data_IF_139926915632
#
_entry.id   IF_139926915632
#
_cell.length_a   1.000
_cell.length_b   1.000
_cell.length_c   1.000
_cell.angle_alpha   90.00
_cell.angle_beta   90.00
_cell.angle_gamma   90.00
#
_symmetry.space_group_name_H-M   'P 1'
#
loop_
_entity.id
_entity.type
_entity.pdbx_description
1 polymer ?
#
# COMPACT_ATOMS: atom_id res chain seq x y z
N UNK A 1 -0.06 0.67 -10.96
CA UNK A 1 -0.48 0.54 -9.52
C UNK A 1 -1.37 1.41 -8.84
N UNK A 2 -1.63 1.27 -7.86
CA UNK A 2 -2.45 2.06 -7.20
C UNK A 2 -1.77 3.32 -6.70
N UNK A 3 -0.71 3.41 -6.64
CA UNK A 3 0.50 3.87 -6.17
C UNK A 3 0.91 5.20 -6.87
N UNK A 4 0.79 4.58 -8.41
CA UNK A 4 1.24 5.45 -9.89
C UNK A 4 -0.35 6.58 -9.68
N UNK A 5 -1.40 5.62 -9.76
CA UNK A 5 -2.52 6.74 -10.16
C UNK A 5 -2.79 7.93 -9.36
N UNK A 6 -2.41 7.66 -7.55
CA UNK A 6 -2.45 8.03 -6.56
C UNK A 6 -1.62 9.11 -6.81
N UNK A 7 -0.26 9.27 -7.34
CA UNK A 7 0.65 10.31 -7.29
C UNK A 7 0.66 11.05 -8.36
N UNK A 8 -0.20 10.50 -9.83
CA UNK A 8 -0.89 11.34 -10.51
C UNK A 8 -1.46 12.56 -10.47
N UNK A 9 -2.91 12.04 -9.49
CA UNK A 9 -3.74 12.69 -9.09
C UNK A 9 -3.52 13.53 -8.19
N UNK A 10 -2.59 13.66 -7.60
CA UNK A 10 -2.23 14.40 -6.35
C UNK A 10 -0.92 15.36 -6.84
N UNK A 11 -0.51 15.01 -7.62
CA UNK A 11 0.42 16.19 -8.46
C UNK A 11 -0.58 17.18 -9.55
N UNK A 12 -1.88 16.31 -9.70
CA UNK A 12 -2.64 17.23 -10.44
C UNK A 12 -3.73 18.11 -9.67
N UNK A 13 -3.43 17.78 -8.62
CA UNK A 13 -3.83 18.68 -7.63
C UNK A 13 -3.39 19.70 -6.53
N UNK A 14 -1.98 19.51 -7.03
CA UNK A 14 -1.30 20.43 -6.76
C UNK A 14 -0.34 20.26 -5.73
N UNK A 15 -0.51 18.97 -5.00
CA UNK A 15 0.45 18.60 -4.08
C UNK A 15 1.48 18.15 -4.53
N UNK A 16 2.95 18.47 -3.72
CA UNK A 16 3.87 17.81 -3.72
C UNK A 16 4.11 16.43 -3.54
N UNK A 17 4.72 15.05 -4.67
CA UNK A 17 4.40 14.15 -3.95
C UNK A 17 6.23 13.43 -4.67
N UNK A 18 6.73 12.55 -3.29
CA UNK A 18 7.94 11.95 -2.99
C UNK A 18 7.25 10.45 -3.49
N UNK A 19 7.91 9.50 -4.58
CA UNK A 19 7.95 8.39 -5.14
C UNK A 19 8.31 7.55 -4.55
N UNK A 20 8.36 6.67 -3.74
CA UNK A 20 9.23 5.77 -3.39
C UNK A 20 9.23 4.17 -4.18
N UNK A 21 9.70 3.71 -4.84
CA UNK A 21 10.34 2.15 -5.25
C UNK A 21 11.70 2.11 -5.53
N UNK A 22 11.21 0.02 -4.85
CA UNK A 22 12.77 -0.21 -5.43
C UNK A 22 13.49 -0.31 -6.96
N UNK A 23 12.45 -0.11 -7.76
CA UNK A 23 13.56 -0.02 -8.98
C UNK A 23 13.59 1.95 -9.08
N UNK A 24 14.94 2.26 -9.00
CA UNK A 24 14.70 3.39 -9.51
C UNK A 24 14.21 4.06 -10.50
N UNK A 25 14.80 3.12 -11.96
CA UNK A 25 14.49 3.69 -13.39
C UNK A 25 12.67 3.79 -13.37
N UNK A 26 11.95 3.08 -12.76
CA UNK A 26 10.92 3.00 -12.65
C UNK A 26 10.25 3.96 -12.19
N UNK A 27 10.79 4.88 -10.99
CA UNK A 27 9.68 5.55 -9.87
C UNK A 27 10.62 7.30 -11.05
N UNK A 28 11.94 7.20 -11.25
CA UNK A 28 11.88 8.15 -12.24
C UNK A 28 11.46 8.63 -13.35
N UNK A 29 11.20 7.55 -14.12
CA UNK A 29 9.97 7.83 -15.49
C UNK A 29 9.00 8.33 -15.46
N UNK A 30 8.65 7.86 -14.12
CA UNK A 30 7.01 8.50 -13.51
C UNK A 30 7.20 9.67 -13.19
N UNK A 31 8.15 9.89 -12.14
CA UNK A 31 8.47 11.53 -11.68
C UNK A 31 8.70 12.29 -12.72
N UNK A 32 9.34 12.12 -13.82
CA UNK A 32 9.79 12.46 -15.05
C UNK A 32 8.42 13.25 -16.11
N UNK A 33 7.66 11.74 -16.07
CA UNK A 33 6.29 12.00 -16.72
C UNK A 33 5.19 12.94 -15.54
N UNK A 34 5.46 12.83 -14.47
CA UNK A 34 4.17 13.82 -13.84
C UNK A 34 5.10 15.43 -13.14
N UNK A 35 6.13 15.35 -13.97
CA UNK A 35 7.04 17.14 -13.56
C UNK A 35 7.54 17.57 -12.71
N UNK A 36 7.89 18.64 -12.12
CA UNK A 36 8.67 18.91 -11.01
C UNK A 36 7.69 19.04 -9.74
N UNK A 37 6.36 18.76 -9.68
CA UNK A 37 5.91 18.27 -8.18
C UNK A 37 6.01 16.93 -7.72
N UNK A 38 6.86 16.30 -9.15
CA UNK A 38 7.33 15.04 -8.29
C UNK A 38 8.67 14.90 -8.07
N UNK A 39 8.78 13.68 -7.38
CA UNK A 39 10.31 12.91 -6.41
C UNK A 39 10.38 12.26 -6.73
N UNK A 40 11.25 11.45 -7.41
CA UNK A 40 11.75 10.47 -7.22
C UNK A 40 12.40 9.99 -6.48
N UNK A 41 12.42 8.82 -5.58
CA UNK A 41 13.46 8.25 -4.70
C UNK A 41 13.21 6.59 -4.51
N UNK A 42 15.00 6.19 -5.15
CA UNK A 42 14.93 4.51 -4.91
C UNK A 42 14.70 4.34 -3.18
N UNK A 43 13.73 3.58 -3.69
CA UNK A 43 13.56 2.70 -2.21
C UNK A 43 13.25 1.28 -2.14
N UNK A 44 14.22 0.57 -1.12
CA UNK A 44 13.85 -1.09 -0.58
C UNK A 44 12.78 -0.58 0.42
N UNK A 45 11.73 -0.97 0.77
CA UNK A 45 10.87 -0.71 2.47
C UNK A 45 11.18 -1.94 3.22
N UNK A 46 12.07 -2.92 2.20
CA UNK A 46 12.60 -4.44 3.52
C UNK A 46 14.02 -3.85 3.65
N UNK A 47 14.82 -2.86 3.43
CA UNK A 47 16.02 -2.97 4.18
C UNK A 47 15.85 -1.58 4.38
N UNK A 48 16.16 -1.40 5.98
CA UNK A 48 16.13 -0.22 7.06
C UNK A 48 17.04 0.80 6.45
N UNK A 49 18.05 0.37 5.75
CA UNK A 49 19.15 1.81 5.47
C UNK A 49 18.99 2.25 4.35
N UNK A 50 17.90 1.54 3.42
CA UNK A 50 17.44 2.44 2.13
C UNK A 50 16.15 2.82 2.80
N UNK A 51 15.27 2.69 3.27
CA UNK A 51 14.03 3.62 3.72
C UNK A 51 15.12 4.84 4.93
N UNK A 52 16.01 4.98 5.75
CA UNK A 52 16.48 5.70 6.25
C UNK A 52 17.36 7.04 4.85
N UNK A 53 17.49 6.41 4.25
CA UNK A 53 18.35 7.10 2.83
C UNK A 53 17.03 8.22 2.14
N UNK A 54 16.16 7.11 2.13
CA UNK A 54 14.88 7.44 1.43
C UNK A 54 14.50 9.10 2.07
N UNK A 55 14.26 8.55 3.21
CA UNK A 55 13.65 9.96 4.36
C UNK A 55 14.40 11.09 4.32
N UNK A 56 15.79 10.94 4.42
CA UNK A 56 16.74 11.86 4.79
C UNK A 56 16.71 12.48 3.55
N UNK A 57 16.68 12.16 2.15
CA UNK A 57 16.54 12.90 0.75
C UNK A 57 15.19 13.61 0.97
N UNK A 58 14.30 12.90 1.17
CA UNK A 58 12.76 14.13 1.49
C UNK A 58 12.61 15.08 2.41
N UNK A 59 13.47 14.77 3.93
CA UNK A 59 13.68 16.05 4.41
C UNK A 59 14.55 16.85 3.73
N UNK A 60 15.83 16.76 3.56
CA UNK A 60 16.52 17.79 2.24
C UNK A 60 15.45 18.43 1.34
N UNK A 61 14.65 18.04 0.67
CA UNK A 61 13.57 18.54 -0.17
C UNK A 61 12.69 19.20 0.34
N UNK A 62 11.63 18.36 0.91
CA UNK A 62 10.61 18.81 1.73
C UNK A 62 10.38 19.46 3.14
N UNK A 63 11.24 19.24 4.03
CA UNK A 63 11.23 19.54 5.54
C UNK A 63 10.14 19.31 6.08
N UNK A 64 8.91 18.60 5.39
CA UNK A 64 7.51 17.89 6.33
C UNK A 64 7.21 16.75 5.09
N UNK A 65 6.33 16.06 6.28
CA UNK A 65 5.76 14.98 5.44
C UNK A 65 4.01 15.19 5.82
N UNK A 66 3.55 15.46 5.10
CA UNK A 66 1.80 15.72 5.11
C UNK A 66 1.17 14.15 5.20
N UNK A 67 1.30 13.65 4.74
CA UNK A 67 0.22 12.66 4.13
C UNK A 67 1.74 11.01 3.89
N UNK A 68 1.77 10.37 4.50
CA UNK A 68 2.53 8.63 4.13
C UNK A 68 1.02 7.79 3.57
N UNK A 69 1.42 7.18 3.00
CA UNK A 69 0.65 6.14 2.15
C UNK A 69 2.08 5.08 1.96
N UNK A 70 1.53 4.33 3.35
CA UNK A 70 2.06 2.90 2.39
C UNK A 70 1.29 1.66 1.89
N UNK A 71 1.58 2.14 0.28
CA UNK A 71 1.15 1.17 -0.61
C UNK A 71 1.90 0.30 -0.97
N UNK A 72 3.31 0.00 -0.78
CA UNK A 72 4.03 -1.08 -1.08
C UNK A 72 3.73 -2.23 -0.63
N UNK A 73 3.67 -3.31 -1.64
CA UNK A 73 3.24 -4.97 -0.70
C UNK A 73 3.78 -5.98 -2.05
N UNK A 74 3.98 -7.02 -1.46
CA UNK A 74 4.23 -8.03 -2.12
C UNK A 74 2.65 -8.98 -2.12
N UNK A 75 2.69 -9.66 -3.22
CA UNK A 75 0.83 -10.24 -3.06
C UNK A 75 1.62 -11.77 -3.76
N UNK A 76 2.02 -13.07 -3.11
CA UNK A 76 2.30 -13.92 -3.87
C UNK A 76 1.43 -15.25 -3.33
N UNK A 77 0.72 -15.89 -4.54
CA UNK A 77 0.13 -17.03 -3.38
C UNK A 77 1.07 -18.42 -3.25
N UNK A 78 0.89 -18.84 -2.47
CA UNK A 78 1.90 -20.18 -1.91
C UNK A 78 0.95 -21.14 -0.90
N UNK A 79 1.61 -22.52 -0.67
CA UNK A 79 1.19 -23.44 0.45
C UNK A 79 2.31 -23.30 1.36
N UNK A 80 2.15 -23.06 2.66
CA UNK A 80 3.25 -22.67 3.75
C UNK A 80 4.13 -24.10 4.15
N UNK A 81 3.54 -24.96 3.39
CA UNK A 81 4.73 -26.50 3.36
C UNK A 81 5.34 -26.18 2.59
N UNK A 82 5.31 -25.88 1.22
CA UNK A 82 5.99 -25.64 -0.20
C UNK A 82 6.72 -24.09 -0.04
N UNK A 83 6.47 -23.40 1.24
CA UNK A 83 6.74 -21.70 0.72
C UNK A 83 8.61 -22.15 1.55
N UNK A 84 9.63 -21.06 0.39
CA UNK A 84 10.31 -21.50 0.95
C UNK A 84 10.92 -19.61 1.75
N UNK A 85 12.21 -19.94 2.84
CA UNK A 85 12.15 -18.87 3.54
C UNK A 85 11.88 -17.72 3.56
N UNK A 86 12.38 -17.51 1.70
CA UNK A 86 12.69 -16.55 1.18
C UNK A 86 11.79 -15.89 0.84
N UNK A 87 10.57 -16.86 0.08
CA UNK A 87 9.38 -16.18 0.22
C UNK A 87 8.29 -15.18 1.26
N UNK A 88 8.44 -16.51 2.48
CA UNK A 88 7.95 -15.98 3.94
C UNK A 88 8.85 -14.63 4.21
N UNK A 89 10.09 -14.55 4.48
CA UNK A 89 10.98 -13.20 5.00
C UNK A 89 10.05 -12.04 4.09
N UNK A 90 10.67 -12.68 2.94
CA UNK A 90 10.20 -11.58 1.71
C UNK A 90 8.97 -10.38 2.31
N UNK A 91 7.64 -11.36 2.65
CA UNK A 91 6.28 -10.85 2.51
C UNK A 91 6.59 -10.11 3.74
N UNK A 92 7.16 -11.13 4.52
CA UNK A 92 6.93 -10.17 6.01
C UNK A 92 7.69 -8.74 6.02
N UNK A 93 8.90 -8.67 5.82
CA UNK A 93 9.67 -7.56 5.59
C UNK A 93 9.36 -6.57 5.02
N UNK A 94 8.36 -6.54 3.64
CA UNK A 94 8.02 -6.11 2.18
C UNK A 94 6.64 -5.01 3.12
N UNK A 95 5.56 -6.28 3.94
CA UNK A 95 4.33 -6.14 4.15
C UNK A 95 4.05 -5.48 5.13
N UNK A 96 5.26 -6.07 6.36
CA UNK A 96 5.09 -5.54 7.34
C UNK A 96 5.82 -4.42 8.21
N UNK A 97 7.22 -5.24 8.44
CA UNK A 97 8.39 -4.00 8.52
C UNK A 97 8.04 -3.05 7.88
N UNK A 98 8.20 -2.85 6.42
CA UNK A 98 8.33 -1.59 5.43
C UNK A 98 7.22 -0.39 5.60
N UNK A 99 6.33 -0.85 5.86
CA UNK A 99 5.42 -0.11 6.90
C UNK A 99 5.42 0.69 7.78
N UNK A 100 5.92 -0.23 9.15
CA UNK A 100 6.54 0.21 10.27
C UNK A 100 7.70 1.10 10.00
N UNK A 101 8.46 0.50 8.97
CA UNK A 101 9.79 1.68 9.06
C UNK A 101 9.63 2.94 8.13
N UNK A 102 8.59 2.82 7.69
CA UNK A 102 8.48 4.49 6.91
C UNK A 102 7.51 4.94 7.50
N UNK A 103 7.05 4.47 8.50
CA UNK A 103 5.89 5.24 9.72
C UNK A 103 6.93 6.12 10.72
N UNK A 104 8.20 5.16 11.30
CA UNK A 104 9.11 5.66 11.99
C UNK A 104 9.84 6.61 11.41
N UNK A 105 10.56 6.53 10.00
CA UNK A 105 11.27 7.43 9.43
C UNK A 105 10.39 9.09 9.19
N UNK A 106 8.93 8.60 8.62
CA UNK A 106 7.96 10.10 8.34
C UNK A 106 7.61 10.86 9.93
N UNK A 107 7.61 9.71 10.35
CA UNK A 107 7.00 10.59 11.87
C UNK A 107 7.65 12.08 12.71
N UNK A 108 8.87 12.05 12.40
CA UNK A 108 9.86 13.19 12.92
C UNK A 108 9.01 14.40 11.75
N UNK A 109 9.04 14.07 10.91
CA UNK A 109 8.61 14.96 9.66
C UNK A 109 7.03 15.48 9.50
N UNK A 110 6.43 14.70 10.43
CA UNK A 110 4.87 14.93 10.32
C UNK A 110 4.64 15.77 11.60
N UNK A 111 3.51 16.32 11.53
CA UNK A 111 3.02 17.35 12.86
C UNK A 111 1.40 17.13 12.59
N UNK A 112 1.15 17.98 13.32
CA UNK A 112 -1.06 17.87 13.59
C UNK A 112 -1.41 18.64 12.45
N UNK A 113 -2.27 17.39 12.10
CA UNK A 113 -3.15 17.65 11.02
C UNK A 113 -2.14 16.01 9.42
N UNK A 114 -1.49 16.03 9.96
CA UNK A 114 -0.54 15.03 9.47
C UNK A 114 -1.54 13.86 8.96
N UNK A 115 -0.80 12.72 8.16
CA UNK A 115 -1.93 11.97 8.28
C UNK A 115 -1.24 10.53 7.38
N UNK A 116 -1.02 9.48 8.17
CA UNK A 116 -0.74 7.85 7.87
C UNK A 116 -2.11 6.89 7.48
N UNK A 117 -1.42 6.79 6.02
CA UNK A 117 -2.53 6.07 5.01
C UNK A 117 -1.98 4.32 5.16
N UNK A 118 -2.43 3.61 5.26
CA UNK A 118 -2.14 1.94 5.60
C UNK A 118 -3.13 1.23 4.64
N UNK A 119 -2.40 0.62 3.31
CA UNK A 119 -3.00 -0.28 2.42
C UNK A 119 -3.30 -1.82 2.67
N UNK A 120 -4.30 -1.52 3.13
CA UNK A 120 -4.44 -3.34 3.41
C UNK A 120 -5.36 -3.98 2.65
N UNK A 121 -6.17 -4.95 2.60
CA UNK A 121 -6.96 -5.84 1.59
C UNK A 121 -8.23 -6.41 2.52
N UNK A 122 -9.05 -6.68 1.33
CA UNK A 122 -10.10 -7.58 1.72
C UNK A 122 -10.10 -8.97 2.28
N UNK A 123 -8.61 -9.69 1.39
CA UNK A 123 -8.33 -10.90 1.55
C UNK A 123 -8.29 -11.60 2.91
N UNK A 124 -8.45 -10.68 3.95
CA UNK A 124 -8.25 -10.59 5.58
C UNK A 124 -9.47 -11.52 5.93
N UNK A 125 -10.36 -11.07 5.20
CA UNK A 125 -12.11 -11.69 5.15
C UNK A 125 -12.20 -12.96 4.87
N UNK A 126 -11.98 -13.15 3.88
CA UNK A 126 -12.34 -13.94 2.53
C UNK A 126 -11.22 -15.15 2.81
N UNK A 127 -11.86 -16.44 2.44
CA UNK A 127 -11.31 -17.92 2.64
C UNK A 127 -10.41 -17.88 1.87
N UNK A 128 -9.79 -16.83 1.33
CA UNK A 128 -8.85 -17.14 -0.14
C UNK A 128 -7.40 -18.55 0.34
N UNK A 129 -7.64 -19.69 -0.71
CA UNK A 129 -6.62 -20.68 0.12
C UNK A 129 -5.14 -20.05 -1.07
N UNK A 130 -3.71 -20.63 -0.43
CA UNK A 130 -2.46 -20.37 -0.67
C UNK A 130 -2.50 -19.01 0.05
N UNK A 131 -2.95 -18.02 0.97
CA UNK A 131 -2.99 -16.55 0.50
C UNK A 131 -2.38 -16.45 1.99
N UNK A 132 -2.46 -17.55 3.19
CA UNK A 132 -2.12 -17.81 4.61
C UNK A 132 -0.87 -17.04 4.96
N UNK A 133 0.13 -16.35 4.41
CA UNK A 133 1.19 -15.49 4.70
C UNK A 133 1.10 -14.58 4.65
N UNK A 134 0.32 -14.05 3.17
CA UNK A 134 0.04 -12.86 2.51
C UNK A 134 -1.25 -12.23 3.60
N UNK A 135 -2.24 -12.57 3.75
CA UNK A 135 -3.06 -12.42 4.55
C UNK A 135 -3.03 -11.87 6.10
N UNK A 136 -1.92 -12.99 6.72
CA UNK A 136 -1.61 -12.70 7.83
C UNK A 136 -0.85 -11.12 8.14
N UNK A 137 0.40 -11.24 6.74
CA UNK A 137 1.02 -9.72 6.72
C UNK A 137 -0.42 -8.58 6.24
N UNK A 138 -1.26 -8.53 5.92
CA UNK A 138 -2.19 -7.36 5.99
C UNK A 138 -2.99 -7.25 7.57
N UNK A 139 -3.79 -8.62 7.86
CA UNK A 139 -3.77 -8.04 9.74
C UNK A 139 -3.02 -7.62 10.35
N UNK A 140 -1.84 -8.00 9.96
CA UNK A 140 -0.35 -7.37 10.82
C UNK A 140 -0.63 -5.85 10.42
N UNK A 141 -0.76 -5.88 9.49
CA UNK A 141 -0.73 -4.00 9.05
C UNK A 141 -2.05 -3.54 9.82
N UNK A 142 -3.12 -3.59 9.35
CA UNK A 142 -4.07 -3.56 10.22
C UNK A 142 -4.41 -2.90 11.82
N UNK A 143 -3.66 -4.05 12.38
CA UNK A 143 -3.33 -4.22 14.02
C UNK A 143 -2.17 -3.55 14.50
N UNK A 144 -1.41 -3.16 13.67
CA UNK A 144 -0.49 -2.10 13.37
C UNK A 144 -1.05 -0.29 13.63
N UNK A 145 -1.58 -0.18 12.26
CA UNK A 145 -2.28 0.91 12.31
C UNK A 145 -3.52 1.24 13.41
N UNK A 146 -4.35 0.17 14.20
CA UNK A 146 -4.86 0.56 15.25
C UNK A 146 -4.26 1.07 16.74
N UNK A 147 -2.59 0.30 16.64
CA UNK A 147 -2.08 0.76 17.79
C UNK A 147 -1.31 2.37 17.63
N UNK A 148 -0.76 2.11 16.25
CA UNK A 148 -0.15 3.53 16.02
C UNK A 148 -1.34 5.23 15.95
N UNK A 149 -2.29 4.47 15.42
CA UNK A 149 -3.62 6.06 15.82
C UNK A 149 -3.56 6.61 17.61
N UNK A 150 -3.55 4.97 18.42
CA UNK A 150 -3.71 5.42 19.82
C UNK A 150 -2.45 6.17 20.16
N UNK A 151 -1.39 5.82 19.98
CA UNK A 151 0.12 5.95 19.90
C UNK A 151 0.40 8.01 19.51
N UNK A 152 -0.27 8.03 18.18
CA UNK A 152 -0.15 9.16 17.69
C UNK A 152 -1.01 10.87 17.85
N UNK A 153 -2.02 9.94 18.70
CA UNK A 153 -3.27 10.72 18.83
C UNK A 153 -3.24 12.12 19.87
N UNK A 154 -2.10 12.01 20.84
CA UNK A 154 -1.93 13.55 21.32
C UNK A 154 -1.03 14.61 20.53
N UNK A 155 -0.19 13.90 19.62
CA UNK A 155 0.42 14.42 18.11
C UNK A 155 -0.70 15.49 17.51
N UNK A 156 -1.83 14.77 17.12
CA UNK A 156 -2.45 14.81 16.12
C UNK A 156 -2.37 14.92 15.10
N UNK A 157 -1.81 13.59 14.46
CA UNK A 157 -0.99 12.73 13.72
C UNK A 157 -2.24 12.13 13.24
N UNK A 158 -3.39 11.54 12.25
CA UNK A 158 -4.35 11.04 11.94
C UNK A 158 -3.41 9.31 11.53
N UNK A 159 -4.26 7.83 11.82
CA UNK A 159 -3.88 6.85 10.48
C UNK A 159 -5.30 6.23 10.39
N UNK A 160 -4.93 5.84 9.35
CA UNK A 160 -6.26 5.22 8.58
C UNK A 160 -5.71 3.77 8.05
N UNK A 161 -6.69 2.72 7.97
CA UNK A 161 -6.17 1.81 7.29
C UNK A 161 -7.45 2.06 6.27
N UNK A 162 -6.98 1.64 4.99
CA UNK A 162 -7.91 1.20 3.95
C UNK A 162 -7.49 -0.12 3.32
N UNK A 163 -8.94 -1.24 3.15
CA UNK A 163 -8.73 -2.45 3.24
C UNK A 163 -9.33 -2.08 1.76
N UNK A 164 -8.51 -2.52 0.87
CA UNK A 164 -8.40 -2.33 -0.57
C UNK A 164 -9.11 -4.12 -1.10
N UNK A 165 -10.29 -4.05 -1.67
CA UNK A 165 -10.51 -5.13 -3.09
C UNK A 165 -9.68 -5.11 -3.95
N UNK A 166 -10.31 -6.35 -4.92
CA UNK A 166 -10.06 -6.79 -5.98
C UNK A 166 -9.12 -5.19 -7.26
N UNK A 167 -8.18 -5.19 -7.20
CA UNK A 167 -8.18 -3.94 -8.09
C UNK A 167 -7.64 -4.50 -9.56
N UNK A 168 -7.29 -3.89 -10.22
CA UNK A 168 -6.73 -3.81 -11.73
C UNK A 168 -6.70 -2.47 -12.32
N UNK A 169 -5.46 -2.82 -13.45
CA UNK A 169 -5.14 -1.59 -14.68
C UNK A 169 -5.46 -2.03 -15.59
N UNK A 170 -5.23 -2.00 -17.43
CA UNK A 170 -5.46 -2.24 -18.20
C UNK A 170 -3.48 -1.94 -18.83
N UNK A 171 -3.25 -3.49 -19.20
CA UNK A 171 -1.21 -3.71 -19.46
C UNK A 171 -0.92 -4.05 -18.49
N UNK A 172 -1.26 -3.93 -17.21
CA UNK A 172 -0.90 -4.61 -16.13
C UNK A 172 -0.78 -6.12 -16.01
N UNK A 173 0.64 -6.58 -15.93
CA UNK A 173 0.97 -7.97 -15.85
C UNK A 173 0.76 -8.47 -14.03
N UNK A 174 0.32 -9.73 -13.31
CA UNK A 174 0.67 -10.10 -11.69
C UNK A 174 2.46 -11.01 -12.16
N UNK A 175 3.12 -10.24 -12.00
CA UNK A 175 4.38 -10.59 -11.95
C UNK A 175 4.74 -11.90 -10.65
N UNK A 176 4.29 -13.22 -10.80
CA UNK A 176 4.07 -14.09 -10.01
C UNK A 176 4.35 -15.66 -11.05
N UNK A 177 4.93 -16.64 -10.31
CA UNK A 177 4.93 -17.95 -11.51
C UNK A 177 3.87 -18.10 -12.25
N UNK A 178 3.93 -18.89 -13.70
CA UNK A 178 2.73 -19.38 -13.64
C UNK A 178 1.76 -20.23 -13.15
N UNK A 179 2.73 -21.46 -12.71
CA UNK A 179 1.99 -22.32 -11.76
C UNK A 179 1.57 -22.32 -10.81
N UNK A 180 2.04 -21.01 -9.64
CA UNK A 180 1.59 -21.13 -8.52
C UNK A 180 -0.14 -20.07 -9.00
N UNK A 181 -0.02 -19.24 -10.36
CA UNK A 181 -1.32 -18.62 -10.35
C UNK A 181 -2.41 -20.10 -10.75
N UNK A 182 -1.95 -20.43 -11.46
CA UNK A 182 -2.70 -22.07 -11.86
C UNK A 182 -3.14 -22.55 -10.75
N UNK A 183 -2.34 -22.89 -9.65
CA UNK A 183 -2.60 -23.47 -8.04
C UNK A 183 -3.37 -22.83 -7.53
N UNK A 184 -3.27 -21.35 -7.53
CA UNK A 184 -3.79 -20.83 -6.65
C UNK A 184 -5.65 -20.77 -7.13
N UNK A 185 -5.48 -20.07 -8.65
CA UNK A 185 -6.93 -20.49 -9.13
C UNK A 185 -8.02 -21.69 -8.91
N UNK A 186 -6.93 -22.99 -8.97
CA UNK A 186 -7.57 -24.32 -8.76
C UNK A 186 -8.50 -24.07 -7.14
N UNK A 187 -7.26 -24.11 -6.39
CA UNK A 187 -7.67 -24.22 -5.09
C UNK A 187 -8.77 -23.03 -4.50
N UNK A 188 -8.61 -21.90 -5.28
CA UNK A 188 -9.76 -20.50 -5.03
C UNK A 188 -11.32 -21.43 -5.55
N UNK A 189 -11.51 -21.92 -6.91
CA UNK A 189 -12.49 -22.50 -7.60
C UNK A 189 -12.90 -23.67 -6.55
N UNK A 190 -11.87 -24.86 -5.74
CA UNK A 190 -12.22 -25.54 -4.92
C UNK A 190 -12.94 -25.11 -3.52
N UNK A 191 -13.07 -23.92 -3.01
CA UNK A 191 -13.20 -23.00 -1.94
C UNK A 191 -14.56 -22.63 -1.86
N UNK A 192 -14.98 -22.69 -3.58
CA UNK A 192 -16.01 -22.27 -3.61
C UNK A 192 -16.08 -20.28 -4.22
N UNK A 193 -14.73 -19.99 -4.72
CA UNK A 193 -14.30 -18.52 -5.13
C UNK A 193 -14.14 -18.53 -6.42
N UNK A 194 -14.88 -17.91 -7.16
CA UNK A 194 -15.17 -17.85 -8.86
C UNK A 194 -13.66 -16.42 -8.71
N UNK A 195 -12.83 -16.58 -8.99
CA UNK A 195 -11.88 -15.44 -9.71
C UNK A 195 -11.96 -14.75 -10.81
N UNK A 196 -12.74 -16.05 -11.76
CA UNK A 196 -12.84 -14.83 -13.10
C UNK A 196 -14.39 -13.93 -13.11
N UNK A 197 -15.19 -14.53 -12.44
CA UNK A 197 -16.68 -13.72 -12.54
C UNK A 197 -16.39 -12.67 -11.51
N UNK A 198 -15.88 -12.61 -10.16
CA UNK A 198 -15.64 -11.68 -9.05
C UNK A 198 -14.91 -10.10 -9.67
N UNK A 199 -15.70 -9.35 -8.97
CA UNK A 199 -15.58 -7.92 -9.73
C UNK A 199 -14.60 -7.96 -9.15
N UNK A 200 -13.93 -6.38 -9.84
CA UNK A 200 -12.72 -5.95 -9.95
C UNK A 200 -12.90 -4.59 -10.42
N UNK A 201 -12.04 -3.72 -9.88
CA UNK A 201 -11.92 -2.17 -9.95
C UNK A 201 -11.38 -1.75 -10.24
N UNK A 202 -11.07 -0.74 -11.44
CA UNK A 202 -9.78 0.14 -11.88
C UNK A 202 -8.84 0.48 -10.07
N UNK A 203 -7.60 0.72 -10.00
CA UNK A 203 -6.78 2.06 -9.65
C UNK A 203 -7.58 3.55 -8.78
N UNK A 204 -7.49 3.69 -10.53
CA UNK A 204 -8.55 4.97 -10.46
C UNK A 204 -10.03 5.65 -10.13
N UNK A 205 -10.68 4.31 -9.51
CA UNK A 205 -11.28 4.49 -8.76
C UNK A 205 -11.36 4.52 -7.43
N UNK A 206 -10.60 4.63 -6.83
CA UNK A 206 -10.12 4.63 -5.34
C UNK A 206 -9.69 6.02 -4.99
N UNK A 207 -8.88 6.82 -6.06
CA UNK A 207 -8.48 8.33 -6.01
C UNK A 207 -9.65 9.34 -5.17
N UNK A 208 -11.04 9.41 -5.40
CA UNK A 208 -12.03 9.98 -4.76
C UNK A 208 -11.98 9.81 -3.18
N UNK A 209 -11.88 8.29 -3.05
CA UNK A 209 -11.50 8.06 -1.83
C UNK A 209 -10.40 8.61 -0.81
N UNK A 210 -8.97 8.54 -1.77
CA UNK A 210 -7.83 8.85 -1.21
C UNK A 210 -7.94 10.54 -0.98
N UNK A 211 -8.45 11.21 -1.58
CA UNK A 211 -8.65 12.40 -1.38
C UNK A 211 -9.38 13.10 -0.59
N UNK A 212 -10.64 12.38 -0.24
CA UNK A 212 -11.59 12.58 0.90
C UNK A 212 -10.98 12.25 1.95
N UNK A 213 -10.16 11.37 2.00
CA UNK A 213 -9.03 10.77 3.57
C UNK A 213 -8.35 11.52 3.66
N UNK A 214 -7.47 12.47 2.74
CA UNK A 214 -6.65 13.44 2.83
C UNK A 214 -7.30 14.77 3.56
N UNK A 215 -8.02 15.12 2.57
CA UNK A 215 -9.18 16.48 3.09
C UNK A 215 -9.84 16.49 4.45
N UNK A 216 -9.73 15.53 5.28
CA UNK A 216 -10.69 15.48 5.99
C UNK A 216 -10.19 16.45 6.73
N UNK A 217 -10.89 16.95 8.31
CA UNK A 217 -10.72 18.03 8.93
C UNK A 217 -10.04 17.28 9.88
N UNK A 218 -9.40 18.16 11.24
CA UNK A 218 -8.11 17.65 12.00
C UNK A 218 -9.13 16.63 12.97
N UNK A 219 -10.35 17.22 13.50
CA UNK A 219 -10.92 16.48 14.59
C UNK A 219 -11.65 15.15 14.13
N UNK A 220 -11.31 14.71 12.84
CA UNK A 220 -12.23 13.97 12.39
C UNK A 220 -11.02 12.73 11.91
N UNK A 221 -10.81 11.73 12.68
CA UNK A 221 -10.57 10.23 12.96
C UNK A 221 -10.77 9.28 12.16
N UNK A 222 -11.04 8.98 10.96
CA UNK A 222 -11.36 7.62 10.39
C UNK A 222 -10.47 6.62 10.15
N UNK A 223 -10.90 5.69 11.13
CA UNK A 223 -10.09 4.40 11.72
C UNK A 223 -9.29 3.03 10.18
N UNK A 224 -10.38 3.18 9.95
CA UNK A 224 -11.26 1.95 8.76
C UNK A 224 -11.94 2.54 7.83
N UNK A 225 -11.26 1.88 6.34
CA UNK A 225 -12.35 2.10 5.41
C UNK A 225 -12.05 0.81 4.46
N UNK A 226 -13.27 -0.35 4.15
CA UNK A 226 -13.36 -0.95 3.51
C UNK A 226 -13.93 -0.87 2.08
N UNK A 227 -13.52 -1.32 1.19
CA UNK A 227 -13.72 -1.35 -0.27
C UNK A 227 -13.85 -2.65 -1.21
N UNK A 228 -14.90 -2.84 -1.59
CA UNK A 228 -15.44 -3.88 -2.32
C UNK A 228 -15.41 -3.70 -3.59
N UNK A 229 -15.18 -4.42 -5.03
CA UNK A 229 -15.92 -3.89 -6.28
C UNK A 229 -16.88 -4.53 -6.49
N UNK A 230 -17.65 -4.12 -7.40
CA UNK A 230 -19.00 -4.64 -7.26
C UNK A 230 -19.41 -4.58 -9.16
N UNK A 231 -20.13 -5.29 -9.52
CA UNK A 231 -20.93 -5.57 -10.85
C UNK A 231 -21.29 -4.39 -11.27
N UNK A 232 -20.99 -4.09 -12.26
CA UNK A 232 -21.49 -2.36 -13.15
C UNK A 232 -23.07 -2.89 -13.03
N UNK A 233 -24.17 -1.91 -12.97
CA UNK A 233 -25.18 -2.79 -13.21
C UNK A 233 -26.08 -1.78 -14.52
#
# INVERSE_FOLDING_TARGET
GLGRALARAFVEDGHSVALLGRTAAKVEAVAEELGDRAMAVGCDVASPESVRTAFAAIAEKHQRVDVLINNAAIFEPFKVVDASDEQIFNAVTTNVAGPMMCAREAIPLMGRGSHIINVSSESIELPFPHLSVYRSTKAAVERFSNCLMIELDPEGIRVTTVRAGAMYEEGKTWDVDMQAKIEFHEAATKAGINLIERPITQFTSLIGLFRTLVDLPEDLQVAHVGLHAREPQ
#
